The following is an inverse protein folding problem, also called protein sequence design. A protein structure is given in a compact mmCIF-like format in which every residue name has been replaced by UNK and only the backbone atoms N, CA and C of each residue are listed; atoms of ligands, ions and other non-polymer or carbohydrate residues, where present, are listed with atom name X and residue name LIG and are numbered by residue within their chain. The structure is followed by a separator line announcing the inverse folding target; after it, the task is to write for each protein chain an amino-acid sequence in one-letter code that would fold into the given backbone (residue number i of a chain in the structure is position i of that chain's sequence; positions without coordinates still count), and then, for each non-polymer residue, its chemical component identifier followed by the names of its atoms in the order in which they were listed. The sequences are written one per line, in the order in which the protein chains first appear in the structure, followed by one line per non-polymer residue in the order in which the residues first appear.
data_IF_301150736537
#
_entry.id   IF_301150736537
#
_cell.length_a   1.000
_cell.length_b   1.000
_cell.length_c   1.000
_cell.angle_alpha   90.00
_cell.angle_beta   90.00
_cell.angle_gamma   90.00
#
_symmetry.space_group_name_H-M   'P 1'
#
loop_
_entity.id
_entity.type
_entity.pdbx_description
1 polymer ?
#
# COMPACT_ATOMS: atom_id res chain seq x y z
N UNK A 1 15.79 -12.82 -20.49
CA UNK A 1 14.87 -11.37 -19.98
C UNK A 1 14.04 -11.93 -18.83
N UNK A 2 14.02 -11.26 -18.02
CA UNK A 2 13.25 -11.24 -16.49
C UNK A 2 12.87 -10.42 -16.50
N UNK A 3 11.47 -10.90 -16.92
CA UNK A 3 10.10 -9.97 -16.93
C UNK A 3 9.77 -10.29 -15.33
N UNK A 4 9.87 -8.91 -15.08
CA UNK A 4 9.68 -8.93 -13.67
C UNK A 4 8.62 -8.64 -13.46
N UNK A 5 7.58 -10.32 -13.42
CA UNK A 5 6.22 -10.22 -13.56
C UNK A 5 6.19 -9.83 -11.51
N UNK A 6 5.95 -8.54 -11.42
CA UNK A 6 5.36 -7.84 -10.17
C UNK A 6 4.13 -8.51 -9.85
N UNK A 7 4.00 -9.22 -8.53
CA UNK A 7 2.65 -9.85 -8.05
C UNK A 7 1.56 -8.60 -8.58
N UNK A 8 0.92 -8.83 -9.89
CA UNK A 8 -0.39 -8.37 -10.05
C UNK A 8 -1.27 -8.60 -8.71
N UNK A 9 -1.03 -7.64 -7.58
CA UNK A 9 -2.13 -7.32 -6.54
C UNK A 9 -3.68 -7.53 -7.65
N UNK A 10 -4.59 -8.50 -6.80
CA UNK A 10 -5.62 -7.98 -7.49
C UNK A 10 -6.34 -6.97 -6.64
N UNK A 11 -6.91 -6.71 -7.51
CA UNK A 11 -8.60 -5.62 -6.41
C UNK A 11 -9.84 -5.62 -6.37
N UNK A 12 -9.44 -6.97 -5.37
CA UNK A 12 -10.96 -7.94 -4.81
C UNK A 12 -11.28 -7.22 -3.44
N UNK A 13 -12.41 -7.58 -3.28
CA UNK A 13 -13.05 -6.98 -1.99
C UNK A 13 -12.52 -7.96 -0.91
N UNK A 14 -12.06 -8.82 -0.84
CA UNK A 14 -10.77 -9.41 0.59
C UNK A 14 -9.84 -8.69 0.57
N UNK A 15 -9.07 -8.23 -0.52
CA UNK A 15 -8.09 -7.39 -0.54
C UNK A 15 -8.18 -5.75 -0.03
N UNK A 16 -9.22 -5.37 -0.67
CA UNK A 16 -9.56 -4.15 0.16
C UNK A 16 -10.21 -4.14 1.55
N UNK A 17 -10.56 -4.87 2.16
CA UNK A 17 -11.03 -5.21 3.28
C UNK A 17 -9.93 -5.43 3.97
N UNK A 18 -8.49 -6.50 3.83
CA UNK A 18 -7.41 -6.59 4.39
C UNK A 18 -6.64 -5.16 4.44
N UNK A 19 -6.68 -4.95 3.36
CA UNK A 19 -6.09 -3.05 2.94
C UNK A 19 -6.17 -1.92 4.25
N UNK A 20 -7.83 -1.97 4.18
CA UNK A 20 -8.15 -1.02 5.25
C UNK A 20 -8.10 -1.57 6.55
N UNK A 21 -8.02 -3.16 7.06
CA UNK A 21 -7.61 -3.18 8.25
C UNK A 21 -5.79 -2.91 8.73
N UNK A 22 -5.13 -2.92 7.75
CA UNK A 22 -3.45 -2.35 8.15
C UNK A 22 -3.54 -1.30 8.04
N UNK A 23 -3.97 -0.28 6.70
CA UNK A 23 -3.50 0.67 6.43
C UNK A 23 -4.36 1.61 7.29
N UNK A 24 -5.97 1.83 7.64
CA UNK A 24 -6.27 2.27 8.50
C UNK A 24 -5.46 3.03 10.17
N UNK A 25 -5.11 1.51 10.41
CA UNK A 25 -3.57 1.41 11.55
C UNK A 25 -2.57 1.56 11.30
N UNK A 26 -2.17 2.14 9.62
CA UNK A 26 -0.63 2.18 9.66
C UNK A 26 -0.08 4.11 10.32
N UNK A 27 0.79 4.34 10.91
CA UNK A 27 1.15 5.82 11.02
C UNK A 27 1.16 6.31 9.74
N UNK A 28 2.00 5.71 8.97
CA UNK A 28 2.25 6.47 7.91
C UNK A 28 1.36 6.95 6.71
N UNK A 29 0.00 5.92 6.80
CA UNK A 29 -1.30 6.68 6.34
C UNK A 29 -2.12 7.59 6.97
N UNK A 30 -1.78 7.18 8.17
CA UNK A 30 -2.80 8.37 8.91
C UNK A 30 -2.08 10.32 9.05
N UNK A 31 -1.10 10.21 9.10
CA UNK A 31 -0.24 11.39 8.99
C UNK A 31 -0.42 11.77 7.87
N UNK A 32 -0.40 11.32 7.13
CA UNK A 32 -0.48 11.75 5.44
C UNK A 32 -1.98 12.36 5.11
N UNK A 33 -2.58 11.38 6.12
CA UNK A 33 -4.54 11.58 5.71
C UNK A 33 -4.92 11.11 4.59
N UNK A 34 -4.40 9.97 4.16
CA UNK A 34 -4.59 9.03 2.71
C UNK A 34 -5.97 8.49 2.18
N UNK A 35 -6.68 8.73 3.19
CA UNK A 35 -7.94 8.55 2.78
C UNK A 35 -8.65 9.54 2.30
N UNK A 36 -8.17 10.54 2.44
CA UNK A 36 -8.50 12.08 1.28
C UNK A 36 -7.81 12.34 0.05
N UNK A 37 -6.76 11.01 -0.43
CA UNK A 37 -6.08 11.43 -1.88
C UNK A 37 -6.46 9.86 -2.20
N UNK A 38 -6.29 9.83 -3.69
CA UNK A 38 -6.20 8.38 -4.53
C UNK A 38 -4.76 8.18 -4.68
N UNK A 39 -5.02 6.91 -5.16
CA UNK A 39 -5.95 5.94 -4.62
C UNK A 39 -6.51 5.89 -2.70
N UNK A 40 -7.52 5.82 -2.29
CA UNK A 40 -7.71 5.70 -1.60
C UNK A 40 -7.61 4.30 -0.47
N UNK A 41 -7.29 3.08 -1.26
CA UNK A 41 -7.20 2.08 -0.34
C UNK A 41 -6.12 0.90 -1.82
N UNK A 42 -5.89 0.30 -1.31
CA UNK A 42 -5.08 -0.93 -1.99
C UNK A 42 -3.94 -0.21 -2.71
N UNK A 43 -2.92 0.70 -1.92
CA UNK A 43 -1.77 1.10 -3.11
C UNK A 43 -0.84 0.24 -3.39
N UNK A 44 -0.50 -1.37 -3.32
CA UNK A 44 0.23 -2.15 -3.24
C UNK A 44 -0.35 -2.69 -4.45
N UNK A 45 -1.14 -2.88 -5.23
CA UNK A 45 -2.00 -2.71 -6.52
C UNK A 45 -2.10 -1.45 -7.55
N UNK A 46 -2.73 -0.56 -6.97
CA UNK A 46 -3.14 0.88 -7.45
C UNK A 46 -2.36 1.79 -7.55
N UNK A 47 -1.02 1.90 -7.04
CA UNK A 47 0.10 2.44 -6.70
C UNK A 47 0.09 3.29 -5.56
N UNK A 48 0.90 4.40 -5.76
CA UNK A 48 1.00 5.45 -4.73
C UNK A 48 0.13 6.86 -4.83
N UNK A 49 0.22 7.02 -3.50
CA UNK A 49 -1.45 8.02 -3.12
C UNK A 49 -0.98 9.54 -4.13
N UNK A 50 -1.92 10.12 -3.82
CA UNK A 50 -1.42 11.06 -5.37
C UNK A 50 -1.37 12.56 -4.11
N UNK A 51 -1.12 12.29 -2.76
CA UNK A 51 -0.55 13.42 -2.04
C UNK A 51 0.65 13.83 -2.31
N UNK A 52 1.36 14.93 -2.36
CA UNK A 52 2.24 15.72 -2.75
C UNK A 52 3.29 15.76 -2.11
N UNK A 53 3.08 15.81 -0.52
CA UNK A 53 3.73 16.26 0.30
C UNK A 53 4.36 15.05 1.65
N UNK A 54 3.71 13.62 0.78
CA UNK A 54 4.25 12.49 1.73
C UNK A 54 5.90 12.56 1.94
N UNK A 55 6.20 12.39 3.34
CA UNK A 55 7.41 11.96 3.82
C UNK A 55 7.24 10.39 4.02
N UNK A 56 8.40 9.72 3.63
CA UNK A 56 8.50 8.12 4.28
C UNK A 56 8.77 7.92 5.84
N UNK A 57 7.74 7.98 6.38
CA UNK A 57 7.53 7.38 8.09
C UNK A 57 7.24 5.88 7.89
N UNK A 58 7.91 5.20 9.04
CA UNK A 58 7.67 3.62 9.31
C UNK A 58 6.10 2.79 8.70
N UNK A 59 6.54 2.22 8.06
CA UNK A 59 5.12 0.98 7.43
C UNK A 59 4.72 -0.15 7.92
N UNK A 60 3.67 -0.39 8.40
CA UNK A 60 3.45 -1.96 8.79
C UNK A 60 3.18 -2.42 7.95
N UNK A 61 3.66 -1.89 6.03
CA UNK A 61 3.49 -3.01 5.33
C UNK A 61 3.45 -3.99 5.01
N UNK A 62 4.93 -4.42 5.79
CA UNK A 62 5.80 -6.00 5.92
C UNK A 62 5.00 -7.09 6.78
N UNK A 63 3.91 -6.14 7.81
CA UNK A 63 2.94 -7.48 8.54
C UNK A 63 1.53 -7.36 8.05
N UNK A 64 1.32 -6.78 7.01
CA UNK A 64 0.35 -6.92 5.83
C UNK A 64 0.13 -8.27 5.22
N UNK A 65 -1.14 -9.12 5.30
CA UNK A 65 -1.26 -10.40 4.71
C UNK A 65 -1.07 -10.10 3.50
N UNK A 66 -1.88 -8.74 2.84
CA UNK A 66 -1.12 -9.06 1.47
C UNK A 66 -0.49 -8.77 0.92
N UNK A 67 0.69 -8.11 1.93
CA UNK A 67 2.25 -8.55 0.86
C UNK A 67 2.80 -9.51 1.73
N UNK A 68 2.86 -10.41 2.63
CA UNK A 68 2.99 -11.96 2.61
C UNK A 68 2.47 -12.85 1.96
N UNK A 69 1.47 -13.08 1.73
CA UNK A 69 1.18 -14.04 1.04
C UNK A 69 1.57 -13.66 -1.04
N UNK A 70 1.64 -12.10 -1.08
CA UNK A 70 2.25 -12.00 -2.91
C UNK A 70 3.69 -12.08 -2.51
N UNK A 71 3.99 -12.05 -1.31
CA UNK A 71 5.83 -12.12 -1.00
C UNK A 71 6.33 -11.18 -1.82
N UNK A 72 5.95 -9.87 -1.51
CA UNK A 72 5.92 -8.51 -1.71
C UNK A 72 7.16 -8.11 -1.14
N UNK A 73 8.35 -7.47 -2.32
CA UNK A 73 9.39 -6.81 -1.54
C UNK A 73 9.67 -5.40 -1.32
N UNK A 74 9.89 -5.19 -0.33
CA UNK A 74 9.96 -3.55 -0.03
C UNK A 74 9.30 -2.98 1.15
N UNK A 75 8.58 -1.28 1.05
CA UNK A 75 8.65 -0.61 1.67
C UNK A 75 7.98 0.40 1.41
N UNK A 76 6.28 1.21 1.81
CA UNK A 76 6.09 2.14 0.78
C UNK A 76 5.50 2.25 -0.27
N UNK A 77 4.55 1.55 -0.73
CA UNK A 77 3.73 2.00 -1.48
C UNK A 77 2.52 3.01 -1.58
N UNK A 78 2.46 3.52 -0.99
CA UNK A 78 1.26 4.42 -0.77
C UNK A 78 2.41 5.48 -0.86
N UNK A 79 3.83 6.55 -0.60
CA UNK A 79 4.07 7.22 -0.41
C UNK A 79 5.26 7.08 -2.64
N UNK A 80 4.55 8.12 -2.46
CA UNK A 80 5.69 8.89 -3.84
C UNK A 80 7.40 9.00 -3.44
N UNK A 81 8.18 8.07 -3.75
CA UNK A 81 9.21 8.44 -4.29
C UNK A 81 10.05 10.08 -5.15
#
# INVERSE_FOLDING_TARGET
MFESSKPVIEDTEENRKICRNYCTRCPNAKHHCLDKHQPTELFCARGPSSATSMKMMGCFCQACEIYIKNHLRGGFFCVRR
#
